data_IF_261557847994
#
_entry.id   IF_261557847994
#
_cell.length_a   1.000
_cell.length_b   1.000
_cell.length_c   1.000
_cell.angle_alpha   90.00
_cell.angle_beta   90.00
_cell.angle_gamma   90.00
#
_symmetry.space_group_name_H-M   'P 1'
#
loop_
_entity.id
_entity.type
_entity.pdbx_description
1 polymer ?
#
# COMPACT_ATOMS: atom_id res chain seq x y z
N UNK A 1 10.11 4.06 -8.63
CA UNK A 1 9.79 3.05 -7.85
C UNK A 1 9.26 3.46 -6.61
N UNK A 2 8.36 2.76 -6.02
CA UNK A 2 7.31 2.69 -5.39
C UNK A 2 7.25 2.00 -3.83
N UNK A 3 7.27 2.50 -2.63
CA UNK A 3 7.99 1.67 -1.19
C UNK A 3 6.92 1.70 -0.83
N UNK A 4 6.00 1.08 0.19
CA UNK A 4 5.03 1.10 1.60
C UNK A 4 5.78 0.77 2.67
N UNK A 5 6.04 2.02 3.05
CA UNK A 5 6.25 2.65 4.70
C UNK A 5 5.58 2.18 6.04
N UNK A 6 5.16 0.78 6.06
CA UNK A 6 4.35 -0.18 7.11
C UNK A 6 4.43 0.42 8.51
N UNK A 7 3.59 0.38 9.03
CA UNK A 7 3.81 0.86 10.97
C UNK A 7 3.47 -0.71 11.36
N UNK A 8 4.39 -1.53 11.72
CA UNK A 8 3.64 -2.90 12.42
C UNK A 8 2.88 -2.82 13.54
N UNK A 9 2.78 -1.86 14.24
CA UNK A 9 1.96 -2.15 15.59
C UNK A 9 0.69 -1.55 14.88
N UNK A 10 0.41 -0.58 14.17
CA UNK A 10 -0.90 -0.17 13.53
C UNK A 10 -1.39 -1.72 12.78
N UNK A 11 -0.53 -2.23 11.44
CA UNK A 11 -0.69 -3.43 10.54
C UNK A 11 -1.19 -4.78 12.03
N UNK A 12 -0.57 -4.98 12.92
CA UNK A 12 -0.81 -6.18 14.09
C UNK A 12 -2.28 -5.49 14.65
N UNK A 13 -2.78 -4.76 14.68
CA UNK A 13 -4.02 -4.32 15.39
C UNK A 13 -4.64 -3.11 14.90
N UNK A 14 -5.34 -3.24 13.28
CA UNK A 14 -5.88 -1.98 12.14
C UNK A 14 -6.76 -1.32 13.31
N UNK A 15 -6.81 -0.10 12.86
CA UNK A 15 -7.94 0.72 13.44
C UNK A 15 -8.86 1.11 11.46
N UNK A 16 -9.44 0.30 11.51
CA UNK A 16 -10.41 0.27 10.20
C UNK A 16 -10.64 1.63 9.82
N UNK A 17 -10.57 2.31 8.98
CA UNK A 17 -10.07 3.72 8.34
C UNK A 17 -9.82 4.68 9.01
N UNK A 18 -9.03 4.81 10.48
CA UNK A 18 -8.44 6.01 11.17
C UNK A 18 -7.62 6.76 10.56
N UNK A 19 -7.77 7.49 10.47
CA UNK A 19 -6.85 8.78 9.57
C UNK A 19 -5.82 9.30 11.04
N UNK A 20 -5.70 8.52 12.01
CA UNK A 20 -4.68 9.03 13.17
C UNK A 20 -3.92 7.96 13.22
N UNK A 21 -4.14 6.55 12.81
CA UNK A 21 -3.48 5.35 13.16
C UNK A 21 -3.24 4.77 11.39
N UNK A 22 -2.89 5.25 10.56
CA UNK A 22 -3.09 4.70 9.24
C UNK A 22 -1.80 3.70 9.02
N UNK A 23 -2.01 2.27 8.29
CA UNK A 23 -1.21 0.77 9.30
C UNK A 23 -0.36 0.91 8.15
N UNK A 24 0.27 1.63 6.28
CA UNK A 24 1.22 2.45 5.86
C UNK A 24 0.85 3.46 4.82
N UNK A 25 2.13 3.91 5.01
CA UNK A 25 1.94 5.21 3.89
C UNK A 25 3.21 4.68 2.96
N UNK A 26 2.99 5.16 1.47
CA UNK A 26 2.90 4.81 0.55
C UNK A 26 4.03 6.12 -0.07
N UNK A 27 5.39 5.73 -0.64
CA UNK A 27 5.88 7.05 -0.57
C UNK A 27 6.81 6.09 -2.34
N UNK A 28 6.86 7.43 -3.69
CA UNK A 28 7.53 7.40 -4.50
C UNK A 28 8.83 7.85 -4.67
N UNK A 29 9.68 7.64 -5.49
CA UNK A 29 11.30 7.95 -5.75
C UNK A 29 10.85 9.07 -7.00
N UNK A 30 10.89 10.11 -6.91
CA UNK A 30 11.59 11.04 -7.79
C UNK A 30 12.69 11.54 -7.98
N UNK A 31 12.89 12.71 -8.85
CA UNK A 31 14.24 13.32 -9.07
C UNK A 31 14.55 14.37 -7.89
N UNK A 32 13.43 14.66 -7.11
CA UNK A 32 13.69 15.45 -5.93
C UNK A 32 13.43 14.90 -4.13
N UNK A 33 13.67 13.31 -5.06
CA UNK A 33 13.30 12.67 -3.07
C UNK A 33 12.16 11.64 -3.50
N UNK A 34 12.10 11.10 -1.88
CA UNK A 34 10.77 10.24 -1.76
C UNK A 34 9.44 11.22 -1.49
N UNK A 35 8.41 11.24 -2.27
CA UNK A 35 6.93 11.71 -2.30
C UNK A 35 5.78 10.87 -1.84
N UNK A 36 5.19 11.29 -0.75
CA UNK A 36 3.96 11.08 -0.21
C UNK A 36 3.10 10.98 -1.13
N UNK A 37 2.94 9.48 -1.70
CA UNK A 37 1.46 9.32 -3.13
C UNK A 37 0.63 8.61 -2.58
N UNK A 38 0.20 7.86 -1.37
CA UNK A 38 -0.88 7.54 -0.94
C UNK A 38 -0.98 7.21 0.62
N UNK A 39 -2.21 6.92 1.20
CA UNK A 39 -2.42 6.01 2.18
C UNK A 39 -3.02 5.04 2.05
N UNK A 40 -2.49 3.70 2.86
CA UNK A 40 -2.77 2.42 2.66
C UNK A 40 -3.14 1.96 3.97
N UNK A 41 -5.14 2.41 4.31
CA UNK A 41 -5.51 1.42 5.22
C UNK A 41 -5.39 -0.15 5.37
N UNK A 42 -5.71 -0.53 6.40
CA UNK A 42 -6.03 -2.11 6.40
C UNK A 42 -7.12 -2.47 7.25
N UNK A 43 -7.39 -3.70 7.06
CA UNK A 43 -8.56 -4.28 7.51
C UNK A 43 -8.25 -4.95 8.97
N UNK A 44 -8.30 -5.76 10.07
CA UNK A 44 -7.73 -6.75 10.78
C UNK A 44 -8.06 -7.82 10.32
N UNK A 45 -6.67 -8.92 10.54
CA UNK A 45 -6.83 -10.14 10.13
C UNK A 45 -8.04 -10.95 10.64
N UNK A 46 -8.72 -10.90 11.79
CA UNK A 46 -9.65 -11.49 12.41
C UNK A 46 -10.99 -11.41 11.58
N UNK A 47 -10.83 -10.05 10.68
CA UNK A 47 -11.88 -9.37 9.81
C UNK A 47 -12.06 -10.28 8.55
N UNK A 48 -11.12 -10.79 8.20
CA UNK A 48 -10.65 -11.53 6.83
C UNK A 48 -12.37 -12.41 6.44
N UNK A 49 -13.34 -11.42 5.07
CA UNK A 49 -14.35 -12.02 5.36
C UNK A 49 -15.63 -11.62 5.59
N UNK A 50 -15.21 -10.78 6.40
CA UNK A 50 -16.27 -10.08 6.67
C UNK A 50 -16.26 -8.74 5.54
N UNK A 51 -17.68 -8.02 5.44
CA UNK A 51 -17.84 -7.18 4.69
C UNK A 51 -17.22 -5.66 5.53
N UNK A 52 -16.15 -5.34 4.26
CA UNK A 52 -14.92 -3.76 4.14
C UNK A 52 -16.21 -2.81 4.42
N UNK A 53 -16.25 -1.71 5.44
CA UNK A 53 -17.03 -0.46 5.00
C UNK A 53 -16.51 0.24 4.03
N UNK A 54 -17.76 0.45 3.39
CA UNK A 54 -17.84 1.36 2.13
C UNK A 54 -18.35 2.93 2.70
N UNK A 55 -17.99 3.70 3.00
CA UNK A 55 -17.97 5.47 3.45
C UNK A 55 -18.33 5.83 2.10
N UNK A 56 -17.37 5.61 1.13
CA UNK A 56 -17.77 6.44 -0.61
C UNK A 56 -19.38 4.61 -1.62
N UNK A 57 -19.14 4.13 -1.08
CA UNK A 57 -19.91 3.00 -1.11
C UNK A 57 -19.06 2.25 -2.36
N UNK A 58 -19.55 2.27 -3.64
CA UNK A 58 -18.78 1.64 -4.43
C UNK A 58 -17.62 2.21 -5.27
N UNK A 59 -17.26 3.50 -4.39
CA UNK A 59 -16.03 4.23 -5.32
C UNK A 59 -15.14 3.54 -4.17
N UNK A 60 -15.34 2.98 -3.03
CA UNK A 60 -14.17 2.52 -1.94
C UNK A 60 -13.76 1.15 -1.80
N UNK A 61 -12.86 0.94 -2.71
CA UNK A 61 -12.64 -0.27 -3.36
C UNK A 61 -11.33 -1.00 -2.52
N UNK A 62 -11.57 -2.27 -1.64
CA UNK A 62 -11.04 -2.92 -1.18
C UNK A 62 -10.18 -4.20 -1.48
N UNK A 63 -9.19 -4.50 -1.88
CA UNK A 63 -8.80 -5.54 -2.43
C UNK A 63 -7.43 -6.46 -1.53
N UNK A 64 -7.52 -7.16 -1.91
CA UNK A 64 -5.98 -8.14 -1.20
C UNK A 64 -5.18 -8.64 -2.67
N UNK A 65 -3.91 -9.07 -1.99
CA UNK A 65 -2.81 -9.69 -2.57
C UNK A 65 -2.82 -11.29 -2.66
N UNK A 66 -3.06 -12.08 -3.23
CA UNK A 66 -2.77 -13.41 -3.46
C UNK A 66 -1.11 -14.26 -3.69
N UNK A 67 -0.44 -13.21 -4.33
CA UNK A 67 0.57 -13.76 -4.92
C UNK A 67 1.75 -13.16 -4.15
N UNK A 68 1.64 -12.15 -2.91
CA UNK A 68 3.19 -11.63 -3.04
C UNK A 68 3.88 -12.45 -1.30
N UNK A 69 4.57 -12.31 -1.59
CA UNK A 69 6.30 -13.43 -1.02
C UNK A 69 6.44 -12.67 0.24
N UNK A 70 6.31 -13.20 1.71
CA UNK A 70 6.94 -12.47 3.03
C UNK A 70 7.70 -13.11 2.99
N UNK A 71 8.97 -12.24 3.98
CA UNK A 71 10.02 -12.63 4.44
C UNK A 71 9.32 -13.64 5.69
N UNK A 72 9.75 -14.66 5.82
CA UNK A 72 9.40 -15.64 7.14
C UNK A 72 10.08 -15.00 8.39
N UNK A 73 11.09 -14.42 8.44
CA UNK A 73 11.84 -13.60 9.83
C UNK A 73 11.11 -11.99 9.84
N UNK A 74 10.76 -11.15 8.89
CA UNK A 74 10.51 -10.28 9.12
C UNK A 74 9.00 -9.90 8.70
N UNK A 75 8.33 -10.99 8.31
CA UNK A 75 7.08 -10.07 8.00
C UNK A 75 6.86 -9.57 6.97
N UNK A 76 7.74 -9.00 6.46
CA UNK A 76 7.68 -7.74 5.30
C UNK A 76 7.46 -8.63 3.86
N UNK A 77 7.02 -7.84 3.11
CA UNK A 77 6.98 -8.27 1.29
C UNK A 77 8.31 -8.04 0.88
N UNK A 78 8.77 -8.73 0.58
CA UNK A 78 10.15 -9.49 -0.41
C UNK A 78 10.22 -9.49 -1.99
N UNK A 79 9.08 -9.31 -2.42
CA UNK A 79 8.62 -9.77 -3.74
C UNK A 79 6.77 -10.17 -4.29
N UNK A 80 6.87 -10.70 -5.36
CA UNK A 80 5.73 -11.79 -5.75
C UNK A 80 5.97 -12.45 -6.34
N UNK A 81 5.14 -13.82 -6.13
CA UNK A 81 5.74 -14.75 -6.96
C UNK A 81 6.10 -14.78 -8.39
N UNK A 82 7.10 -16.00 -8.28
CA UNK A 82 6.99 -15.85 -10.08
C UNK A 82 6.99 -17.40 -10.51
N UNK A 83 6.25 -17.87 -10.90
CA UNK A 83 5.63 -19.14 -11.60
C UNK A 83 5.21 -19.50 -10.52
N UNK A 84 4.71 -19.52 -9.21
CA UNK A 84 4.09 -19.57 -8.36
C UNK A 84 4.91 -20.01 -7.20
N UNK A 85 6.37 -19.97 -7.15
CA UNK A 85 7.31 -19.98 -6.19
C UNK A 85 7.86 -18.57 -5.66
N UNK A 86 8.09 -18.28 -4.44
CA UNK A 86 8.48 -17.41 -3.63
C UNK A 86 9.88 -17.23 -3.36
N UNK A 87 10.79 -16.10 -3.69
CA UNK A 87 12.06 -15.87 -3.44
C UNK A 87 12.49 -17.01 -1.89
N UNK A 88 13.54 -17.46 -1.93
CA UNK A 88 14.10 -18.52 -0.75
C UNK A 88 14.20 -17.57 0.42
N UNK A 89 13.65 -18.18 1.39
CA UNK A 89 13.56 -17.47 3.02
C UNK A 89 11.97 -16.68 3.14
N UNK A 90 11.23 -16.86 1.76
CA UNK A 90 10.18 -16.05 2.34
C UNK A 90 8.75 -17.28 1.84
N UNK A 91 7.62 -17.23 2.31
CA UNK A 91 6.67 -17.57 1.39
C UNK A 91 5.13 -16.84 1.34
N UNK A 92 4.30 -17.03 0.40
CA UNK A 92 3.08 -16.95 -0.34
C UNK A 92 2.14 -16.58 1.21
N UNK A 93 1.83 -15.34 0.78
CA UNK A 93 0.50 -15.14 2.29
C UNK A 93 -0.43 -14.29 1.43
N UNK A 94 -1.52 -14.60 1.65
CA UNK A 94 -2.85 -13.66 1.36
C UNK A 94 -2.80 -12.45 2.06
N UNK A 95 -3.17 -11.34 1.77
CA UNK A 95 -2.81 -9.72 2.41
C UNK A 95 -3.93 -9.61 3.23
N UNK A 96 -4.26 -9.32 4.21
CA UNK A 96 -5.04 -8.35 4.88
C UNK A 96 -6.35 -8.08 3.74
N UNK A 97 -7.72 -7.48 3.64
CA UNK A 97 -8.05 -6.41 2.86
C UNK A 97 -7.90 -5.17 3.29
N UNK A 98 -7.33 -4.31 1.93
CA UNK A 98 -6.53 -3.28 1.72
C UNK A 98 -7.12 -2.24 1.07
N UNK A 99 -7.37 -0.70 1.55
CA UNK A 99 -7.79 0.15 0.51
C UNK A 99 -6.80 1.25 0.85
N UNK A 100 -6.52 1.54 -0.52
CA UNK A 100 -5.43 3.23 -1.02
C UNK A 100 -6.18 4.14 -1.09
N UNK A 101 -5.94 5.09 -0.60
CA UNK A 101 -6.27 6.72 -1.41
C UNK A 101 -5.39 7.33 -1.17
N UNK A 102 -5.45 7.55 -2.55
CA UNK A 102 -4.12 7.90 -3.74
C UNK A 102 -4.28 9.77 -3.32
N UNK A 103 -2.83 10.55 -3.15
CA UNK A 103 -2.98 11.86 -2.75
C UNK A 103 -2.45 12.11 -3.86
N UNK A 104 -1.87 11.25 -5.00
CA UNK A 104 -1.47 11.59 -6.30
C UNK A 104 -2.33 11.18 -7.30
N UNK A 105 -2.78 12.27 -8.68
CA UNK A 105 -3.36 12.09 -9.46
C UNK A 105 -3.17 10.62 -10.30
N UNK A 106 -3.58 9.89 -9.77
CA UNK A 106 -3.64 8.20 -10.66
C UNK A 106 -4.67 8.08 -11.61
N UNK A 107 -4.65 7.40 -12.69
CA UNK A 107 -5.90 7.38 -13.22
C UNK A 107 -6.48 6.51 -12.51
N UNK A 108 -8.25 6.09 -12.67
CA UNK A 108 -9.27 6.08 -12.07
C UNK A 108 -9.73 6.32 -10.23
N UNK A 109 -8.72 7.67 -10.31
CA UNK A 109 -9.25 8.83 -8.89
C UNK A 109 -8.55 8.46 -8.29
N UNK A 110 -9.23 9.30 -6.86
CA UNK A 110 -8.25 8.48 -5.20
C UNK A 110 -8.35 7.44 -4.72
N UNK A 111 -9.34 6.35 -4.94
CA UNK A 111 -10.05 5.15 -3.98
C UNK A 111 -9.31 3.75 -5.81
N UNK A 112 -8.56 4.13 -6.44
CA UNK A 112 -8.40 3.41 -7.46
C UNK A 112 -7.74 1.54 -6.82
N UNK A 113 -8.05 0.76 -7.10
CA UNK A 113 -7.07 -0.12 -6.97
C UNK A 113 -5.53 -0.54 -7.13
N UNK A 114 -6.02 -0.36 -8.91
CA UNK A 114 -4.84 -0.88 -9.39
C UNK A 114 -4.25 0.01 -10.35
N UNK A 115 -3.81 0.99 -9.41
CA UNK A 115 -2.73 2.26 -10.22
C UNK A 115 -1.23 1.51 -10.20
N UNK A 116 -1.02 1.46 -11.85
CA UNK A 116 0.49 0.91 -12.17
C UNK A 116 1.46 1.33 -11.40
N UNK A 117 2.69 0.92 -11.15
CA UNK A 117 3.61 1.54 -10.56
C UNK A 117 4.26 2.34 -11.96
N UNK A 118 4.39 2.38 -12.78
CA UNK A 118 4.60 3.52 -13.98
C UNK A 118 3.47 4.72 -13.78
N UNK A 119 1.81 4.48 -13.89
CA UNK A 119 1.08 5.48 -13.39
C UNK A 119 1.65 6.30 -11.95
N UNK A 120 1.71 5.65 -11.05
CA UNK A 120 2.28 6.09 -9.32
C UNK A 120 3.36 6.95 -9.97
N UNK A 121 4.51 6.60 -10.61
CA UNK A 121 5.49 7.32 -10.72
C UNK A 121 5.38 8.91 -11.37
N UNK A 122 4.62 8.41 -12.28
CA UNK A 122 4.46 9.52 -13.25
C UNK A 122 3.27 10.94 -12.39
N UNK A 123 2.49 10.18 -12.01
CA UNK A 123 1.85 11.14 -10.95
C UNK A 123 2.14 11.87 -9.70
N UNK A 124 3.45 11.37 -9.54
CA UNK A 124 4.02 11.87 -8.25
C UNK A 124 4.90 12.85 -8.67
N UNK A 125 5.21 12.60 -9.91
CA UNK A 125 5.92 14.42 -10.44
C UNK A 125 5.05 15.34 -10.31
N UNK A 126 4.18 15.26 -10.33
CA UNK A 126 2.59 16.44 -10.59
C UNK A 126 2.98 16.81 -8.76
N UNK A 127 3.18 16.16 -8.27
CA UNK A 127 2.83 16.28 -6.95
C UNK A 127 3.98 17.55 -6.08
N UNK A 128 3.81 18.35 -5.18
CA UNK A 128 4.90 19.68 -4.45
C UNK A 128 6.20 18.61 -3.79
N UNK A 129 7.21 18.91 -4.46
CA UNK A 129 8.55 18.36 -3.44
C UNK A 129 8.36 19.04 -2.35
N UNK A 130 8.54 18.00 -1.14
CA UNK A 130 8.83 18.28 -0.12
C UNK A 130 10.07 18.98 0.17
N UNK A 131 10.17 19.47 1.30
CA UNK A 131 11.26 21.23 1.50
C UNK A 131 11.37 21.21 2.91
N UNK A 132 12.89 20.06 3.63
CA UNK A 132 13.57 19.62 3.01
C UNK A 132 13.28 18.21 2.16
N UNK A 133 14.10 17.76 0.70
CA UNK A 133 13.94 16.73 0.35
C UNK A 133 13.56 15.21 1.42
N UNK A 134 12.94 14.83 1.16
CA UNK A 134 13.30 13.30 2.00
C UNK A 134 14.02 12.50 0.86
N UNK A 135 14.97 11.36 1.86
CA UNK A 135 15.96 10.79 0.97
C UNK A 135 14.81 9.81 0.43
N UNK A 136 15.68 8.93 -1.02
CA UNK A 136 14.96 8.00 -1.31
C UNK A 136 14.74 6.76 -0.53
N UNK A 137 13.48 6.22 -1.00
CA UNK A 137 12.69 5.86 -0.15
C UNK A 137 12.87 3.97 -0.15
#
# INVERSE_FOLDING_TARGET
MMVHYANPSYLASPQTLDPGAIESLVYANTSHGAVLVAAMYAMANNQVGQAPPMPGGCLTEWHVHTNLCFSNTKGVVVGAEHNGLCPAGSSNRVTQPMLHVWLAPVAGGPLTVDASGAQITAAAAQLPAPSPPNPAA
#
